data_IF_540367779142
#
_entry.id   IF_540367779142
#
_cell.length_a   1.000
_cell.length_b   1.000
_cell.length_c   1.000
_cell.angle_alpha   90.00
_cell.angle_beta   90.00
_cell.angle_gamma   90.00
#
_symmetry.space_group_name_H-M   'P 1'
#
loop_
_entity.id
_entity.type
_entity.pdbx_description
1 polymer ?
#
# COMPACT_ATOMS: atom_id res chain seq x y z
N UNK A 1 -24.70 -4.71 -11.98
CA UNK A 1 -23.82 -4.47 -11.37
C UNK A 1 -24.47 -5.40 -10.30
N UNK A 2 -23.85 -6.71 -9.59
CA UNK A 2 -24.41 -7.44 -8.22
C UNK A 2 -23.95 -6.44 -7.41
N UNK A 3 -24.59 -6.03 -6.50
CA UNK A 3 -24.52 -5.48 -5.27
C UNK A 3 -23.56 -6.17 -4.29
N UNK A 4 -22.56 -5.22 -3.89
CA UNK A 4 -21.50 -5.97 -3.11
C UNK A 4 -22.04 -5.92 -1.85
N UNK A 5 -21.35 -6.76 -1.41
CA UNK A 5 -21.85 -7.58 0.09
C UNK A 5 -21.57 -6.40 0.98
N UNK A 6 -22.43 -5.13 2.00
CA UNK A 6 -21.68 -4.69 2.60
C UNK A 6 -20.77 -5.42 3.88
N UNK A 7 -19.60 -4.73 3.94
CA UNK A 7 -18.64 -4.97 4.75
C UNK A 7 -19.00 -4.52 6.19
N UNK A 8 -19.22 -5.25 7.25
CA UNK A 8 -19.65 -4.64 8.40
C UNK A 8 -18.22 -3.57 9.47
N UNK A 9 -18.36 -2.89 9.67
CA UNK A 9 -17.13 -2.11 9.98
C UNK A 9 -16.97 -0.42 9.02
N UNK A 10 -16.28 -0.08 9.49
CA UNK A 10 -15.78 1.19 9.01
C UNK A 10 -13.59 1.04 9.18
N UNK A 11 -13.04 1.69 7.64
CA UNK A 11 -12.17 2.23 7.95
C UNK A 11 -12.17 3.71 7.80
N UNK A 12 -10.69 3.81 8.22
CA UNK A 12 -9.95 4.93 8.01
C UNK A 12 -9.06 5.05 6.78
N UNK A 13 -8.08 5.67 6.08
CA UNK A 13 -6.81 5.33 4.90
C UNK A 13 -6.49 7.18 4.91
N UNK A 14 -5.92 6.93 5.59
CA UNK A 14 -4.75 8.01 5.26
C UNK A 14 -3.53 8.06 4.95
N UNK A 15 -2.63 9.22 4.36
CA UNK A 15 -1.85 9.23 4.31
C UNK A 15 -1.69 10.27 2.98
N UNK A 16 -0.80 9.89 1.83
CA UNK A 16 -0.37 9.98 0.74
C UNK A 16 -1.45 9.88 -0.44
N UNK A 17 -1.77 11.10 -0.92
CA UNK A 17 -2.51 10.89 -2.18
C UNK A 17 -1.63 11.95 -3.29
N UNK A 18 -1.92 11.59 -4.53
CA UNK A 18 -1.79 12.46 -5.96
C UNK A 18 -2.37 12.42 -7.17
N UNK A 19 -2.04 13.22 -8.37
CA UNK A 19 -2.45 12.98 -9.37
C UNK A 19 -1.37 12.38 -10.27
N UNK A 20 -1.91 11.10 -11.01
CA UNK A 20 -1.15 10.40 -11.52
C UNK A 20 -1.18 11.26 -13.07
N UNK A 21 -0.55 11.06 -13.75
CA UNK A 21 -0.21 11.81 -15.34
C UNK A 21 0.98 10.85 -15.82
N UNK A 22 -0.35 10.08 -16.80
CA UNK A 22 0.83 8.40 -17.41
C UNK A 22 0.37 9.00 -18.78
N UNK A 23 1.30 9.65 -19.78
CA UNK A 23 1.24 9.51 -21.38
C UNK A 23 1.31 8.18 -21.62
N UNK A 24 0.71 7.41 -22.64
CA UNK A 24 0.76 6.10 -23.18
C UNK A 24 1.72 6.57 -24.39
N UNK A 25 2.72 5.64 -24.42
CA UNK A 25 3.51 5.31 -25.42
C UNK A 25 3.52 4.97 -26.65
N UNK A 26 4.31 4.64 -27.66
CA UNK A 26 3.80 4.05 -28.87
C UNK A 26 4.45 2.60 -28.43
N UNK A 27 4.32 1.64 -29.47
CA UNK A 27 4.43 -0.07 -29.46
C UNK A 27 5.97 0.08 -29.66
N UNK A 28 6.94 0.57 -30.54
CA UNK A 28 7.72 1.09 -30.73
C UNK A 28 8.92 1.88 -29.81
N UNK A 29 8.04 2.71 -29.04
CA UNK A 29 8.98 3.79 -28.24
C UNK A 29 10.07 2.47 -27.27
N UNK A 30 10.88 3.48 -26.36
CA UNK A 30 11.53 2.75 -25.47
C UNK A 30 12.46 4.58 -24.80
N UNK A 31 13.04 4.03 -23.80
CA UNK A 31 13.43 5.25 -22.78
C UNK A 31 15.11 5.51 -23.55
N UNK A 32 15.34 5.20 -24.84
CA UNK A 32 16.44 6.07 -25.38
C UNK A 32 15.46 6.62 -26.66
N UNK A 33 14.29 6.36 -26.55
CA UNK A 33 13.83 7.56 -27.20
C UNK A 33 13.54 9.21 -26.98
N UNK A 34 13.41 9.66 -25.05
CA UNK A 34 13.36 10.20 -24.85
C UNK A 34 15.03 11.08 -24.89
N UNK A 35 15.06 12.31 -25.52
CA UNK A 35 16.05 12.64 -25.72
C UNK A 35 16.36 14.23 -25.16
N UNK A 36 17.14 15.04 -24.49
CA UNK A 36 17.55 16.16 -24.13
C UNK A 36 17.53 16.70 -25.43
N UNK A 37 16.48 17.86 -25.36
CA UNK A 37 16.28 19.09 -26.89
C UNK A 37 15.39 18.18 -28.08
N UNK A 38 15.02 17.12 -27.78
CA UNK A 38 14.08 16.50 -28.68
C UNK A 38 12.79 16.64 -28.72
N UNK A 39 12.04 16.34 -29.23
CA UNK A 39 10.50 15.79 -29.27
C UNK A 39 10.54 14.48 -29.16
N UNK A 40 9.75 13.61 -28.37
CA UNK A 40 9.23 12.33 -28.34
C UNK A 40 7.21 12.47 -28.40
N UNK A 41 6.66 12.34 -29.31
CA UNK A 41 5.48 12.15 -29.72
C UNK A 41 4.44 10.99 -28.37
N UNK A 42 3.53 11.15 -27.79
CA UNK A 42 3.22 10.09 -27.11
C UNK A 42 1.59 9.89 -27.19
N UNK A 43 0.88 9.30 -26.82
CA UNK A 43 -0.30 9.10 -27.46
C UNK A 43 -1.22 10.07 -26.06
N UNK A 44 -2.46 9.76 -26.03
CA UNK A 44 -3.73 10.42 -25.04
C UNK A 44 -2.53 10.61 -23.77
N UNK A 45 -2.50 10.97 -22.24
CA UNK A 45 -2.36 10.97 -21.17
C UNK A 45 -3.31 10.38 -20.53
N UNK A 46 -3.71 9.06 -19.73
CA UNK A 46 -4.27 8.79 -18.60
C UNK A 46 -4.11 9.81 -17.10
N UNK A 47 -5.36 10.41 -17.28
CA UNK A 47 -4.97 11.30 -14.93
C UNK A 47 -5.57 9.93 -14.41
N UNK A 48 -5.21 9.56 -13.68
CA UNK A 48 -5.70 8.27 -12.06
C UNK A 48 -5.46 9.23 -10.57
N UNK A 49 -6.18 8.87 -9.74
CA UNK A 49 -5.49 9.57 -8.61
C UNK A 49 -4.51 8.25 -7.60
N UNK A 50 -3.26 8.59 -7.47
CA UNK A 50 -2.19 7.98 -6.85
C UNK A 50 -2.21 7.68 -5.36
N UNK A 51 -1.06 7.03 -5.21
CA UNK A 51 -0.61 7.17 -3.57
C UNK A 51 -2.26 6.31 -3.17
N UNK A 52 -1.79 5.85 -1.78
CA UNK A 52 -2.31 5.08 -0.84
C UNK A 52 -3.63 5.22 -0.44
N UNK A 53 -3.89 6.32 -0.45
CA UNK A 53 -5.53 7.15 -0.30
C UNK A 53 -6.16 6.39 -0.84
N UNK A 54 -6.07 7.00 -2.36
CA UNK A 54 -6.71 6.51 -3.21
C UNK A 54 -6.21 4.72 -3.52
N UNK A 55 -5.32 4.46 -4.03
CA UNK A 55 -5.12 3.04 -4.04
C UNK A 55 -6.07 2.05 -3.32
N UNK A 56 -5.57 1.97 -1.88
CA UNK A 56 -5.96 1.45 -0.91
C UNK A 56 -7.14 1.72 -0.80
N UNK A 57 -7.68 2.88 -0.35
CA UNK A 57 -8.98 3.21 -0.12
C UNK A 57 -10.22 3.27 -1.54
N UNK A 58 -9.48 3.32 -2.83
CA UNK A 58 -10.88 3.17 -3.09
C UNK A 58 -11.05 1.46 -3.77
N UNK A 59 -10.14 0.50 -3.53
CA UNK A 59 -9.85 -0.85 -3.43
C UNK A 59 -10.84 -1.54 -2.54
N UNK A 60 -10.83 -0.75 -1.41
CA UNK A 60 -11.46 -0.99 0.30
C UNK A 60 -13.02 -0.96 -0.30
N UNK A 61 -13.49 0.68 -0.85
CA UNK A 61 -14.99 0.30 -1.00
C UNK A 61 -15.31 -0.24 -2.52
N UNK A 62 -14.43 -0.63 -3.34
CA UNK A 62 -14.68 -1.68 -4.21
C UNK A 62 -15.52 -2.97 -3.39
N UNK A 63 -14.76 -3.09 -2.45
CA UNK A 63 -15.05 -4.64 -1.47
C UNK A 63 -15.99 -4.14 -1.02
N UNK A 64 -16.65 -3.49 -0.64
CA UNK A 64 -17.86 -2.92 -0.02
C UNK A 64 -17.65 -2.21 1.35
N UNK A 65 -16.58 -2.07 1.84
CA UNK A 65 -16.30 -1.08 3.43
C UNK A 65 -17.11 0.12 3.46
N UNK A 66 -17.72 0.69 4.71
CA UNK A 66 -17.12 1.82 4.50
C UNK A 66 -16.13 2.91 4.81
N UNK A 67 -15.39 3.38 4.06
CA UNK A 67 -14.03 3.79 4.28
C UNK A 67 -14.12 5.74 4.19
N UNK A 68 -13.02 6.24 5.17
CA UNK A 68 -13.14 7.65 4.99
C UNK A 68 -12.09 7.67 4.72
N UNK A 69 -11.71 8.60 3.52
CA UNK A 69 -10.34 8.74 2.98
C UNK A 69 -9.71 10.26 3.21
N UNK A 70 -8.36 9.81 3.96
CA UNK A 70 -7.80 11.23 4.54
C UNK A 70 -6.62 11.53 3.70
N UNK A 71 -6.68 12.58 2.93
CA UNK A 71 -5.61 12.80 2.32
C UNK A 71 -5.60 14.52 2.68
N UNK A 72 -4.08 15.24 1.56
CA UNK A 72 -4.51 16.67 1.13
C UNK A 72 -4.02 16.99 0.15
N UNK A 73 -4.78 18.23 -0.25
CA UNK A 73 -4.39 18.65 -1.77
C UNK A 73 -4.47 20.03 -1.68
N UNK A 74 -3.63 20.77 -2.77
CA UNK A 74 -4.10 22.23 -3.07
C UNK A 74 -5.57 22.38 -3.52
N UNK A 75 -6.05 23.69 -3.46
CA UNK A 75 -6.62 24.31 -4.09
C UNK A 75 -6.50 24.54 -5.59
N UNK A 76 -6.19 23.98 -6.62
CA UNK A 76 -5.41 24.02 -7.42
C UNK A 76 -6.43 22.94 -8.54
N UNK A 77 -5.85 22.93 -10.36
CA UNK A 77 -6.94 22.58 -10.92
C UNK A 77 -6.25 21.05 -10.69
N UNK A 78 -5.30 20.61 -10.05
CA UNK A 78 -4.93 18.75 -9.87
C UNK A 78 -5.79 18.51 -8.61
N UNK A 79 -5.62 19.26 -7.51
CA UNK A 79 -6.52 19.36 -6.86
C UNK A 79 -8.45 19.00 -6.83
N UNK A 80 -8.78 19.51 -8.02
CA UNK A 80 -10.11 19.75 -8.22
C UNK A 80 -10.24 18.49 -9.26
N UNK A 81 -9.09 17.66 -9.51
CA UNK A 81 -9.30 16.04 -10.66
C UNK A 81 -9.01 15.17 -9.20
N UNK A 82 -8.80 15.15 -8.57
CA UNK A 82 -8.00 14.14 -7.35
C UNK A 82 -9.32 13.85 -6.96
N UNK A 83 -10.34 15.39 -6.70
CA UNK A 83 -11.89 15.43 -5.52
C UNK A 83 -12.48 14.81 -6.69
N UNK A 84 -12.31 15.39 -7.78
CA UNK A 84 -13.62 14.59 -8.77
C UNK A 84 -13.62 12.99 -8.92
N UNK A 85 -12.61 12.40 -8.59
CA UNK A 85 -12.09 11.27 -8.98
C UNK A 85 -12.60 10.17 -7.61
N UNK A 86 -12.60 10.65 -7.00
CA UNK A 86 -12.80 10.11 -5.50
C UNK A 86 -14.54 10.46 -5.43
N UNK A 87 -14.91 11.70 -5.81
CA UNK A 87 -16.41 11.80 -5.64
C UNK A 87 -17.38 10.75 -6.85
N UNK A 88 -16.21 10.51 -8.11
CA UNK A 88 -16.76 9.28 -8.65
C UNK A 88 -17.44 8.05 -8.27
N UNK A 89 -16.24 7.67 -6.71
CA UNK A 89 -16.16 6.27 -6.32
C UNK A 89 -16.49 6.46 -4.32
N UNK A 90 -17.36 7.25 -4.47
CA UNK A 90 -17.95 7.23 -2.93
C UNK A 90 -17.97 8.22 -2.13
N UNK A 91 -17.30 9.95 -2.58
CA UNK A 91 -17.25 10.82 -1.99
C UNK A 91 -16.15 11.32 -1.40
N UNK A 92 -16.05 12.49 -1.52
CA UNK A 92 -14.23 12.67 -1.30
C UNK A 92 -14.25 14.06 0.37
N UNK A 93 -15.23 13.53 0.96
CA UNK A 93 -16.11 14.02 2.12
C UNK A 93 -14.30 14.69 3.81
N UNK A 94 -13.46 13.34 3.50
CA UNK A 94 -11.99 13.38 4.56
C UNK A 94 -11.09 14.49 3.85
N UNK A 95 -11.10 14.59 2.65
CA UNK A 95 -9.98 15.32 1.41
C UNK A 95 -10.03 16.64 2.17
N UNK A 96 -8.66 17.33 2.76
CA UNK A 96 -8.18 18.61 2.86
C UNK A 96 -7.88 19.07 1.47
N UNK A 97 -8.40 20.19 1.63
CA UNK A 97 -7.83 21.04 0.33
C UNK A 97 -7.67 22.42 0.88
N UNK A 98 -6.23 22.69 0.90
CA UNK A 98 -4.91 23.95 1.74
C UNK A 98 -5.02 24.82 0.61
N UNK A 99 -5.43 25.99 0.56
CA UNK A 99 -5.14 26.46 -0.19
C UNK A 99 -3.66 27.43 -0.19
N UNK A 100 -3.06 27.18 1.13
CA UNK A 100 -1.53 27.35 0.78
C UNK A 100 -1.10 26.04 0.22
N UNK A 101 -1.05 25.24 -0.48
CA UNK A 101 -0.19 24.56 -0.64
C UNK A 101 -0.50 24.16 -2.03
N UNK A 102 0.52 23.31 -3.35
CA UNK A 102 0.14 22.74 -4.59
C UNK A 102 -0.03 21.25 -4.12
N UNK A 103 -1.14 20.56 -5.22
CA UNK A 103 -1.61 19.64 -5.32
C UNK A 103 -0.47 18.60 -5.59
N UNK A 104 -0.15 17.67 -4.66
CA UNK A 104 1.04 15.97 -5.23
C UNK A 104 0.51 15.72 -6.11
N UNK A 105 1.95 15.33 -7.49
CA UNK A 105 1.22 14.87 -8.66
C UNK A 105 2.82 13.97 -9.09
N UNK A 106 2.41 12.82 -9.81
CA UNK A 106 3.72 11.85 -10.63
C UNK A 106 3.12 12.26 -12.40
N UNK A 107 4.37 12.76 -13.00
CA UNK A 107 4.55 12.22 -14.66
C UNK A 107 4.99 10.69 -14.36
N UNK A 108 4.56 9.58 -14.71
CA UNK A 108 4.60 8.62 -14.62
C UNK A 108 5.38 8.24 -16.48
N UNK A 109 6.36 7.86 -16.25
CA UNK A 109 7.01 7.44 -17.50
C UNK A 109 7.00 6.11 -17.70
N UNK A 110 6.63 5.53 -18.48
CA UNK A 110 6.69 3.71 -18.82
C UNK A 110 6.35 3.41 -20.02
N UNK A 111 7.42 3.75 -21.04
CA UNK A 111 7.61 3.04 -22.13
C UNK A 111 7.66 1.48 -22.63
N UNK A 112 7.24 0.83 -22.98
CA UNK A 112 6.77 -0.45 -23.65
C UNK A 112 8.42 -1.36 -23.39
N UNK A 113 8.67 -2.29 -22.21
CA UNK A 113 9.53 -3.34 -22.05
C UNK A 113 10.62 -2.59 -20.64
N UNK A 114 9.88 -1.31 -20.76
CA UNK A 114 10.54 -0.48 -19.22
C UNK A 114 9.87 -0.52 -17.87
N UNK A 115 10.18 -0.98 -16.85
CA UNK A 115 9.72 -0.36 -15.38
C UNK A 115 8.83 1.04 -15.56
N UNK A 116 8.58 1.38 -14.53
CA UNK A 116 7.98 2.71 -14.12
C UNK A 116 8.98 3.32 -14.27
N UNK A 117 8.76 5.11 -14.43
CA UNK A 117 10.07 5.48 -14.00
C UNK A 117 9.33 6.70 -13.34
N UNK A 118 9.03 7.62 -12.08
CA UNK A 118 8.30 8.15 -11.30
C UNK A 118 9.07 9.84 -11.37
N UNK A 119 8.36 10.60 -11.94
CA UNK A 119 8.91 12.22 -11.50
C UNK A 119 7.54 13.02 -10.83
N UNK A 120 8.21 13.02 -9.46
CA UNK A 120 7.32 13.27 -8.31
C UNK A 120 7.44 14.48 -7.77
N UNK A 121 6.35 15.19 -7.64
CA UNK A 121 5.76 15.76 -6.30
C UNK A 121 5.04 16.07 -5.51
N UNK A 122 5.37 15.93 -4.11
CA UNK A 122 5.26 15.91 -2.81
C UNK A 122 3.80 16.78 -2.31
N UNK A 123 3.86 18.05 -2.92
CA UNK A 123 3.23 19.15 -2.79
C UNK A 123 2.70 19.14 -1.36
N UNK A 124 1.53 19.03 -1.13
CA UNK A 124 0.09 18.86 -0.08
C UNK A 124 0.59 18.14 1.04
N UNK A 125 1.15 16.77 0.52
CA UNK A 125 1.34 15.96 1.44
C UNK A 125 2.90 16.18 2.38
N UNK A 126 3.40 16.52 2.11
CA UNK A 126 4.35 17.72 2.70
C UNK A 126 4.60 18.18 4.66
N UNK A 127 3.31 19.19 3.91
CA UNK A 127 2.56 19.48 5.38
C UNK A 127 0.99 18.92 5.88
N UNK A 128 1.40 17.16 5.24
CA UNK A 128 0.37 16.44 6.25
C UNK A 128 0.85 16.10 7.53
N UNK A 129 -0.18 16.30 8.63
CA UNK A 129 0.26 16.37 10.15
C UNK A 129 -0.78 15.39 11.09
N UNK A 130 -0.82 14.70 11.74
CA UNK A 130 -1.36 14.27 12.68
C UNK A 130 -2.88 14.66 13.21
N UNK A 131 -2.46 15.88 12.92
CA UNK A 131 -3.97 16.75 13.66
C UNK A 131 -4.68 16.85 11.68
N UNK A 132 -4.40 16.80 10.71
CA UNK A 132 -5.02 16.23 9.38
C UNK A 132 -5.84 15.13 9.58
N UNK A 133 -5.84 14.35 10.70
CA UNK A 133 -6.54 12.75 10.90
C UNK A 133 -7.65 13.58 11.94
N UNK A 134 -9.08 13.62 11.75
CA UNK A 134 -10.48 13.59 11.89
C UNK A 134 -10.42 12.47 13.20
N UNK A 135 -10.25 12.94 14.32
CA UNK A 135 -10.56 12.25 16.13
C UNK A 135 -11.76 11.45 15.87
N UNK A 136 -12.68 12.25 15.36
CA UNK A 136 -14.06 10.97 15.54
C UNK A 136 -14.29 10.33 14.12
N UNK A 137 -13.89 10.42 13.25
CA UNK A 137 -13.74 9.11 12.24
C UNK A 137 -12.45 8.18 12.80
N UNK A 138 -11.74 8.42 13.68
CA UNK A 138 -10.91 6.68 14.09
C UNK A 138 -11.51 6.79 15.36
N UNK A 139 -12.54 7.30 16.04
CA UNK A 139 -13.51 6.47 17.14
C UNK A 139 -14.54 5.91 16.17
N UNK A 140 -15.25 5.92 15.33
CA UNK A 140 -16.13 5.27 14.70
C UNK A 140 -15.17 4.59 13.98
N UNK A 141 -14.06 4.08 13.90
CA UNK A 141 -13.46 3.03 12.59
C UNK A 141 -12.78 1.76 13.55
N UNK A 142 -13.03 0.73 12.82
CA UNK A 142 -12.57 -0.36 13.16
C UNK A 142 -10.89 -0.66 13.12
N UNK A 143 -10.78 -0.21 11.66
CA UNK A 143 -9.61 -0.06 11.37
C UNK A 143 -8.80 1.24 10.55
N UNK A 144 -7.47 1.20 11.04
CA UNK A 144 -6.68 2.39 10.70
C UNK A 144 -5.86 2.18 9.43
N UNK A 145 -5.64 2.70 8.39
CA UNK A 145 -4.32 2.34 7.46
C UNK A 145 -3.87 3.70 7.24
N UNK A 146 -2.14 3.67 7.08
CA UNK A 146 -1.48 4.72 6.66
C UNK A 146 -0.44 4.58 5.27
N UNK A 147 -0.15 5.44 4.84
CA UNK A 147 0.24 4.87 3.94
C UNK A 147 1.47 5.65 3.12
N UNK A 148 2.19 5.53 2.78
CA UNK A 148 3.55 6.02 2.32
C UNK A 148 4.29 7.67 3.09
N UNK A 149 4.59 7.09 4.05
CA UNK A 149 4.92 8.06 5.02
C UNK A 149 6.56 8.57 4.40
N UNK A 150 7.60 7.77 3.78
CA UNK A 150 8.63 8.13 3.04
C UNK A 150 8.73 9.33 1.96
N UNK A 151 7.24 9.95 1.72
CA UNK A 151 7.51 10.43 0.37
C UNK A 151 6.71 11.99 1.43
N UNK A 152 6.41 11.84 2.28
CA UNK A 152 5.74 12.73 3.35
C UNK A 152 6.13 13.21 3.84
N UNK A 153 7.02 14.65 3.63
CA UNK A 153 8.26 15.33 4.83
C UNK A 153 7.80 16.12 6.39
N UNK A 154 6.28 15.37 6.75
CA UNK A 154 6.26 16.14 8.03
C UNK A 154 6.06 14.51 8.54
N UNK A 155 6.05 13.49 8.06
CA UNK A 155 5.83 11.96 8.78
C UNK A 155 7.27 11.12 9.08
N UNK A 156 8.32 11.82 8.22
CA UNK A 156 9.87 11.48 8.82
C UNK A 156 10.77 12.02 9.31
N UNK A 157 10.47 13.72 9.33
CA UNK A 157 11.19 14.40 10.25
C UNK A 157 11.36 14.40 11.89
N UNK A 158 11.79 15.00 12.07
CA UNK A 158 11.92 14.92 13.89
C UNK A 158 11.97 13.32 14.69
N UNK A 159 12.74 12.21 14.19
CA UNK A 159 12.72 11.11 14.40
C UNK A 159 10.97 10.19 14.09
N UNK A 160 10.43 10.87 13.19
CA UNK A 160 9.13 10.13 12.88
C UNK A 160 8.08 10.40 13.92
N UNK A 161 8.32 11.70 14.97
CA UNK A 161 7.08 12.16 15.63
C UNK A 161 5.59 12.44 15.13
N UNK A 162 5.76 12.84 13.91
CA UNK A 162 4.07 13.48 13.16
C UNK A 162 3.67 11.74 13.16
N UNK A 163 3.91 10.88 12.31
CA UNK A 163 3.50 9.59 12.44
C UNK A 163 3.66 9.03 13.74
N UNK A 164 4.02 9.21 14.68
CA UNK A 164 4.19 8.36 15.57
C UNK A 164 2.81 8.85 16.69
N UNK A 165 2.61 10.23 16.41
CA UNK A 165 1.15 10.66 17.10
C UNK A 165 0.36 10.13 16.12
N UNK A 166 0.64 10.07 14.40
CA UNK A 166 -1.03 9.74 13.86
C UNK A 166 -1.36 8.49 14.68
N UNK A 167 -0.33 7.42 14.77
CA UNK A 167 -0.60 5.59 14.90
C UNK A 167 -1.09 6.03 16.88
N UNK A 168 -0.23 6.69 17.57
CA UNK A 168 -0.93 6.96 18.38
C UNK A 168 -1.84 7.01 19.37
N UNK A 169 -2.41 8.08 18.03
CA UNK A 169 -4.48 8.35 18.52
C UNK A 169 -4.84 7.53 18.02
N UNK A 170 -4.91 6.56 16.55
CA UNK A 170 -4.96 5.64 16.13
C UNK A 170 -6.00 4.36 16.80
N UNK A 171 -4.71 4.31 17.59
CA UNK A 171 -4.70 3.16 18.97
C UNK A 171 -5.34 3.41 19.87
N UNK A 172 -5.45 4.85 20.65
CA UNK A 172 -6.23 5.33 21.86
C UNK A 172 -7.52 5.18 21.41
N UNK A 173 -8.10 5.34 20.08
CA UNK A 173 -9.44 5.34 19.36
C UNK A 173 -9.68 4.16 19.34
N UNK A 174 -8.92 2.75 19.42
CA UNK A 174 -9.48 1.53 19.45
C UNK A 174 -9.66 0.47 18.19
N UNK A 175 -8.59 1.36 17.13
CA UNK A 175 -8.47 1.36 15.99
C UNK A 175 -7.33 -0.03 15.67
N UNK A 176 -7.69 -1.22 15.23
CA UNK A 176 -6.98 -1.77 14.34
C UNK A 176 -5.85 -1.07 13.00
N UNK A 177 -4.28 -0.88 13.99
CA UNK A 177 -4.01 -0.30 12.88
C UNK A 177 -2.69 -0.72 11.75
N UNK A 178 -2.67 -0.49 10.15
CA UNK A 178 -1.36 -0.75 9.50
C UNK A 178 -1.10 0.63 8.88
N UNK A 179 0.38 0.14 8.77
CA UNK A 179 1.14 0.66 8.17
C UNK A 179 2.14 0.24 6.75
N UNK A 180 1.62 1.04 5.65
CA UNK A 180 2.52 0.65 4.43
C UNK A 180 3.78 1.65 4.13
N UNK A 181 4.37 1.61 3.54
CA UNK A 181 5.84 1.78 2.81
C UNK A 181 5.64 2.74 1.48
N UNK A 182 6.97 3.72 1.17
CA UNK A 182 6.96 3.88 -0.17
C UNK A 182 8.20 3.43 -0.65
N UNK A 183 8.96 3.44 -1.91
CA UNK A 183 10.40 3.65 -2.13
C UNK A 183 11.15 4.81 -1.35
N UNK A 184 12.19 5.16 -1.10
CA UNK A 184 12.83 6.12 -0.82
C UNK A 184 14.18 6.50 -1.71
N UNK A 185 13.82 7.36 -2.36
CA UNK A 185 15.24 8.08 -3.05
C UNK A 185 16.30 8.34 -2.17
N UNK A 186 17.48 7.75 -2.57
CA UNK A 186 18.60 7.68 -1.45
C UNK A 186 19.24 9.17 -1.64
N UNK A 187 18.84 9.96 -2.20
CA UNK A 187 19.56 11.10 -2.48
C UNK A 187 18.62 12.27 -1.92
N UNK A 188 17.54 12.23 -1.32
CA UNK A 188 16.53 12.89 -0.88
C UNK A 188 16.61 13.12 0.59
N UNK A 189 16.02 14.07 1.18
CA UNK A 189 15.79 13.99 2.74
C UNK A 189 15.60 13.18 3.23
N UNK A 190 14.37 12.13 2.91
CA UNK A 190 13.96 10.99 3.21
C UNK A 190 14.72 9.71 3.27
N UNK A 191 15.74 10.55 2.29
CA UNK A 191 17.25 9.13 2.11
C UNK A 191 18.27 9.25 3.30
N UNK A 192 18.38 10.52 3.58
CA UNK A 192 18.94 10.42 4.94
C UNK A 192 18.48 10.74 6.36
N UNK A 193 17.28 10.21 6.54
CA UNK A 193 16.77 9.98 7.89
C UNK A 193 17.27 8.40 8.41
N UNK A 194 17.16 8.64 9.74
CA UNK A 194 17.66 7.29 10.28
C UNK A 194 16.21 6.44 10.09
N UNK A 195 15.97 5.74 9.33
CA UNK A 195 14.63 4.33 9.61
C UNK A 195 14.42 3.88 10.71
N UNK A 196 15.83 3.43 10.98
CA UNK A 196 15.43 2.76 12.32
C UNK A 196 14.93 3.34 13.29
N UNK A 197 15.68 4.31 13.71
CA UNK A 197 14.54 4.79 14.51
C UNK A 197 13.51 5.22 14.74
N UNK A 198 12.85 5.76 13.30
CA UNK A 198 11.71 6.44 13.09
C UNK A 198 10.76 5.13 13.63
N UNK A 199 11.09 3.64 12.46
CA UNK A 199 10.40 2.49 12.70
C UNK A 199 10.22 2.01 14.55
N UNK A 200 11.52 2.65 15.11
CA UNK A 200 11.47 2.65 16.26
C UNK A 200 10.38 2.34 16.97
N UNK A 201 10.03 4.22 17.33
CA UNK A 201 9.15 4.94 17.36
C UNK A 201 7.53 4.71 17.39
N UNK A 202 7.31 4.16 16.00
CA UNK A 202 5.73 4.08 15.36
C UNK A 202 5.75 2.57 15.42
N UNK A 203 6.40 1.41 14.97
CA UNK A 203 5.98 0.22 15.33
C UNK A 203 5.07 -0.53 16.67
N UNK A 204 5.56 -0.13 17.47
CA UNK A 204 4.79 -0.02 19.08
C UNK A 204 3.14 -0.13 18.77
N UNK A 205 3.01 0.67 17.57
CA UNK A 205 1.57 1.60 18.27
C UNK A 205 1.24 0.60 16.56
N UNK A 206 1.76 -0.12 15.60
CA UNK A 206 1.53 -1.00 14.52
C UNK A 206 1.22 -2.10 14.53
N UNK A 207 -0.12 -2.56 14.64
CA UNK A 207 -0.60 -4.01 14.86
C UNK A 207 -0.54 -4.94 13.54
N UNK A 208 0.03 -4.23 12.16
CA UNK A 208 0.24 -5.06 11.13
C UNK A 208 0.93 -3.81 10.07
N UNK A 209 2.03 -3.97 10.03
CA UNK A 209 3.20 -3.29 9.19
C UNK A 209 3.15 -4.48 7.78
N UNK A 210 3.38 -3.74 6.53
CA UNK A 210 2.88 -4.17 5.16
C UNK A 210 3.51 -3.96 4.54
N UNK A 211 5.13 -3.44 4.35
CA UNK A 211 5.83 -2.89 3.32
C UNK A 211 6.19 -3.83 1.97
N UNK A 212 6.72 -3.31 1.04
CA UNK A 212 8.04 -4.58 0.23
C UNK A 212 9.25 -4.65 1.07
N UNK A 213 9.72 -5.68 0.42
CA UNK A 213 10.74 -6.41 0.98
C UNK A 213 12.27 -5.67 0.46
N UNK A 214 11.93 -4.69 -0.64
CA UNK A 214 12.88 -3.78 -0.69
C UNK A 214 12.76 -2.39 -0.33
N UNK A 215 12.07 -1.49 0.30
CA UNK A 215 11.49 -0.77 1.25
C UNK A 215 11.92 -1.34 2.17
N UNK A 216 11.90 -2.12 2.92
CA UNK A 216 12.43 -2.61 4.55
C UNK A 216 14.02 -2.85 4.04
N UNK A 217 14.28 -3.50 3.10
CA UNK A 217 15.73 -3.70 3.04
C UNK A 217 17.39 -1.89 2.73
N UNK A 218 16.14 -1.26 2.08
CA UNK A 218 16.30 -0.02 2.28
C UNK A 218 16.72 0.92 4.03
N UNK A 219 15.31 0.80 4.31
CA UNK A 219 15.21 1.06 6.02
C UNK A 219 16.25 0.87 6.88
N UNK A 220 16.09 -0.88 7.02
CA UNK A 220 16.66 -1.91 8.07
C UNK A 220 18.28 -2.84 7.53
N UNK A 221 18.38 -3.11 6.32
CA UNK A 221 19.39 -3.90 6.12
C UNK A 221 19.66 -3.33 4.24
N UNK A 222 20.43 -2.33 4.63
CA UNK A 222 20.58 -1.65 3.03
C UNK A 222 22.26 -2.49 3.21
N UNK A 223 22.55 -3.01 3.69
CA UNK A 223 23.69 -4.22 2.79
C UNK A 223 23.20 -5.27 2.12
N UNK A 224 21.77 -5.53 2.15
CA UNK A 224 21.25 -6.89 1.53
C UNK A 224 20.79 -6.19 0.12
N UNK A 225 20.13 -4.73 0.55
CA UNK A 225 19.24 -4.43 -1.11
C UNK A 225 19.75 -4.25 -2.13
N UNK A 226 21.10 -4.66 -2.58
CA UNK A 226 21.22 -5.06 -4.20
C UNK A 226 21.22 -6.18 -4.13
N UNK A 227 21.54 -7.44 -3.22
CA UNK A 227 21.02 -9.04 -3.92
C UNK A 227 19.77 -9.13 -3.70
N UNK A 228 18.87 -8.45 -2.48
CA UNK A 228 17.35 -8.45 -2.51
C UNK A 228 16.90 -8.36 -3.69
N UNK A 229 17.38 -7.08 -4.54
CA UNK A 229 16.90 -6.63 -5.69
C UNK A 229 17.29 -7.63 -7.09
N UNK A 230 17.93 -7.98 -7.26
CA UNK A 230 18.26 -8.56 -7.95
C UNK A 230 18.06 -10.05 -7.88
N UNK A 231 17.75 -10.33 -6.64
CA UNK A 231 17.17 -11.49 -5.96
C UNK A 231 15.53 -11.98 -7.17
N UNK A 232 14.51 -10.68 -6.75
CA UNK A 232 13.47 -10.24 -6.50
C UNK A 232 13.01 -10.80 -8.70
N UNK A 233 14.10 -9.53 -8.94
CA UNK A 233 14.58 -9.66 -10.81
C UNK A 233 14.36 -10.73 -11.55
N UNK A 234 15.25 -11.97 -10.36
CA UNK A 234 15.16 -13.02 -11.24
C UNK A 234 14.86 -13.89 -11.13
N UNK A 235 13.38 -14.35 -10.11
CA UNK A 235 13.34 -15.06 -9.38
C UNK A 235 14.03 -15.94 -8.66
N UNK A 236 14.96 -15.80 -7.79
CA UNK A 236 15.63 -16.34 -6.99
C UNK A 236 16.06 -16.09 -5.55
N UNK A 237 14.36 -15.40 -5.08
CA UNK A 237 14.38 -15.03 -3.74
C UNK A 237 14.41 -16.27 -2.51
N UNK A 238 14.99 -16.08 -1.76
CA UNK A 238 15.27 -16.86 -0.98
C UNK A 238 14.57 -16.59 0.44
N UNK A 239 13.63 -17.29 0.79
CA UNK A 239 13.43 -17.34 2.09
C UNK A 239 13.87 -17.08 3.68
N UNK A 240 14.61 -17.99 3.69
CA UNK A 240 15.94 -18.29 4.35
C UNK A 240 16.87 -16.75 4.37
N UNK A 241 17.41 -16.87 3.11
CA UNK A 241 18.47 -15.79 3.08
C UNK A 241 18.33 -14.38 2.78
N UNK A 242 16.92 -14.03 2.27
CA UNK A 242 16.51 -12.25 1.94
C UNK A 242 15.69 -12.32 3.04
N UNK A 243 13.81 -12.95 2.87
CA UNK A 243 13.60 -12.21 3.75
C UNK A 243 13.19 -12.42 5.35
N UNK A 244 13.60 -13.52 5.98
CA UNK A 244 13.66 -13.40 6.99
C UNK A 244 14.16 -12.62 8.05
N UNK A 245 16.39 -12.33 7.38
CA UNK A 245 16.72 -11.40 8.52
C UNK A 245 16.09 -10.14 7.96
N UNK A 246 15.27 -9.41 6.98
CA UNK A 246 14.92 -8.53 7.21
C UNK A 246 13.59 -8.69 8.16
N UNK A 247 12.69 -9.61 8.27
CA UNK A 247 11.81 -9.82 8.90
C UNK A 247 11.92 -9.69 10.54
N UNK A 248 13.45 -9.92 10.57
CA UNK A 248 13.82 -10.16 12.44
C UNK A 248 14.11 -9.13 12.57
N UNK A 249 14.98 -8.41 11.70
CA UNK A 249 15.25 -6.73 11.52
C UNK A 249 14.22 -5.87 12.22
N UNK A 250 13.25 -6.53 11.53
CA UNK A 250 11.94 -5.31 12.12
C UNK A 250 11.12 -5.84 12.90
N UNK A 251 10.99 -7.19 13.95
CA UNK A 251 10.69 -7.39 15.04
C UNK A 251 11.41 -6.92 15.95
N UNK A 252 13.03 -7.05 15.98
CA UNK A 252 13.50 -6.61 16.92
C UNK A 252 13.09 -4.70 16.89
N UNK A 253 12.85 -4.10 16.16
CA UNK A 253 11.96 -2.85 16.02
C UNK A 253 11.26 -2.83 16.93
N UNK A 254 10.49 -3.66 17.20
CA UNK A 254 8.83 -3.60 17.61
C UNK A 254 7.85 -3.76 16.44
N UNK A 255 7.94 -4.68 15.65
CA UNK A 255 7.26 -4.67 14.31
C UNK A 255 6.17 -6.40 14.87
N UNK A 256 4.76 -6.10 14.85
CA UNK A 256 4.02 -6.95 15.84
C UNK A 256 3.67 -8.35 14.87
N UNK A 257 3.03 -7.34 13.75
CA UNK A 257 2.69 -8.68 13.01
C UNK A 257 3.28 -7.85 11.38
N UNK A 258 3.70 -8.51 10.21
CA UNK A 258 4.35 -8.63 9.01
C UNK A 258 3.48 -9.29 7.90
N UNK A 259 3.49 -8.13 6.79
CA UNK A 259 3.12 -8.77 5.61
C UNK A 259 4.11 -8.39 4.82
N UNK A 260 5.44 -8.93 4.38
CA UNK A 260 6.46 -8.18 3.55
C UNK A 260 5.96 -8.86 2.37
N UNK A 261 5.72 -7.85 1.20
CA UNK A 261 5.51 -7.50 0.42
C UNK A 261 6.05 -8.35 -0.74
N UNK A 262 6.47 -9.14 -1.43
CA UNK A 262 7.42 -9.51 -2.58
C UNK A 262 7.70 -9.93 -3.94
N UNK A 263 6.85 -8.42 -4.52
CA UNK A 263 6.71 -8.10 -5.73
C UNK A 263 5.48 -9.72 -6.56
N UNK A 264 6.04 -10.08 -7.94
CA UNK A 264 4.96 -11.60 -8.12
C UNK A 264 5.64 -12.56 -7.35
N UNK A 265 6.83 -12.99 -6.49
CA UNK A 265 6.61 -13.98 -5.68
C UNK A 265 5.27 -14.23 -4.93
N UNK A 266 4.68 -13.27 -4.12
CA UNK A 266 3.39 -13.00 -3.27
C UNK A 266 4.32 -12.09 -1.93
N UNK A 267 3.88 -12.52 -0.83
CA UNK A 267 4.57 -11.68 0.35
C UNK A 267 4.74 -13.02 1.62
N UNK A 268 5.44 -12.32 2.35
CA UNK A 268 6.20 -13.47 3.20
C UNK A 268 4.89 -12.81 4.81
N UNK A 269 4.43 -13.65 5.43
CA UNK A 269 3.37 -13.17 6.84
C UNK A 269 4.15 -13.92 8.37
N UNK A 270 4.22 -12.60 9.02
CA UNK A 270 4.66 -13.40 10.47
C UNK A 270 3.83 -13.07 11.71
N UNK A 271 2.78 -13.12 12.49
CA UNK A 271 1.89 -12.47 13.02
C UNK A 271 2.45 -12.51 14.63
N UNK A 272 1.89 -11.81 15.35
CA UNK A 272 2.16 -11.92 17.04
C UNK A 272 1.51 -12.55 17.89
N UNK A 273 2.04 -13.00 18.83
CA UNK A 273 1.18 -13.99 19.55
C UNK A 273 -0.28 -13.77 19.88
N UNK A 274 -1.28 -14.35 20.35
CA UNK A 274 -2.47 -14.42 21.04
C UNK A 274 -2.35 -12.82 22.03
N UNK A 275 -1.46 -12.69 23.14
CA UNK A 275 -1.65 -11.70 23.89
C UNK A 275 -1.47 -10.37 22.93
N UNK A 276 -0.11 -10.41 22.53
CA UNK A 276 0.05 -9.67 21.17
C UNK A 276 -1.19 -8.88 20.05
N UNK A 277 -2.07 -9.55 19.52
CA UNK A 277 -3.28 -9.32 19.22
C UNK A 277 -4.82 -9.19 20.13
N UNK A 278 -4.84 -8.87 21.23
CA UNK A 278 -5.90 -9.11 22.01
C UNK A 278 -5.95 -7.84 21.63
N UNK A 279 -5.67 -6.44 21.34
CA UNK A 279 -6.36 -5.53 20.74
C UNK A 279 -7.04 -5.68 19.21
N UNK A 280 -6.55 -6.00 18.40
CA UNK A 280 -6.98 -6.36 16.97
C UNK A 280 -8.58 -7.73 17.23
N UNK A 281 -8.15 -8.50 18.27
CA UNK A 281 -9.46 -9.81 18.83
C UNK A 281 -10.77 -8.17 19.52
N UNK A 282 -10.42 -7.48 19.68
CA UNK A 282 -11.09 -6.55 20.74
C UNK A 282 -11.52 -5.43 19.82
N UNK A 283 -10.77 -5.17 18.99
CA UNK A 283 -11.77 -3.85 17.69
C UNK A 283 -12.14 -4.58 16.70
N UNK A 284 -11.89 -6.12 16.02
CA UNK A 284 -12.85 -6.66 15.20
C UNK A 284 -13.92 -7.45 15.87
N UNK A 285 -13.86 -7.43 17.20
CA UNK A 285 -15.02 -8.59 17.92
C UNK A 285 -15.22 -9.45 17.21
N UNK A 286 -13.79 -10.41 17.13
CA UNK A 286 -13.63 -12.07 17.03
C UNK A 286 -12.58 -12.64 17.66
N UNK A 287 -12.55 -13.93 17.60
CA UNK A 287 -11.31 -14.73 17.87
C UNK A 287 -10.59 -14.63 16.91
N UNK A 288 -9.15 -14.58 16.95
CA UNK A 288 -8.06 -14.28 16.11
C UNK A 288 -7.12 -15.38 16.52
N UNK A 289 -7.36 -16.54 16.95
CA UNK A 289 -6.58 -17.59 17.49
C UNK A 289 -6.06 -18.04 16.27
N UNK A 290 -6.90 -18.26 14.80
CA UNK A 290 -6.11 -19.05 13.27
C UNK A 290 -5.29 -17.57 13.08
N UNK A 291 -5.08 -16.40 13.77
CA UNK A 291 -4.26 -15.10 13.38
C UNK A 291 -2.90 -15.59 14.46
N UNK A 292 -3.18 -16.25 15.28
CA UNK A 292 -2.00 -16.09 16.34
C UNK A 292 -0.53 -16.39 15.98
N UNK A 293 0.79 -16.41 16.51
CA UNK A 293 2.02 -16.90 15.66
C UNK A 293 2.39 -17.91 14.64
N UNK A 294 1.71 -17.10 13.51
CA UNK A 294 1.77 -17.51 12.09
C UNK A 294 3.20 -16.78 11.54
N UNK A 295 3.42 -17.70 11.07
CA UNK A 295 5.01 -17.83 10.33
C UNK A 295 4.90 -18.60 8.75
N UNK A 296 4.64 -17.76 7.55
CA UNK A 296 4.69 -18.65 6.33
C UNK A 296 4.51 -17.58 5.37
N UNK A 297 5.19 -17.65 4.20
CA UNK A 297 5.02 -17.90 2.65
C UNK A 297 3.77 -18.10 1.93
N UNK A 298 3.16 -16.81 1.73
CA UNK A 298 2.04 -16.80 0.87
C UNK A 298 2.65 -16.61 -0.57
N UNK A 299 2.28 -17.62 -1.86
CA UNK A 299 2.88 -17.56 -2.86
C UNK A 299 1.39 -16.55 -3.92
N UNK A 300 2.35 -15.42 -4.61
CA UNK A 300 1.59 -15.01 -5.39
C UNK A 300 0.53 -15.99 -6.65
N UNK A 301 -0.33 -15.64 -7.24
CA UNK A 301 -1.32 -16.27 -8.26
C UNK A 301 -0.59 -15.64 -9.78
N UNK A 302 -0.89 -16.95 -10.48
CA UNK A 302 -0.73 -16.55 -12.02
C UNK A 302 -1.60 -15.48 -12.42
N UNK A 303 -1.29 -13.86 -13.27
CA UNK A 303 -2.40 -13.49 -13.87
C UNK A 303 -2.32 -13.99 -14.97
N UNK A 304 -3.74 -13.94 -15.80
CA UNK A 304 -3.68 -13.94 -17.01
C UNK A 304 -3.32 -13.11 -18.01
N UNK A 305 -2.73 -12.09 -17.86
CA UNK A 305 -1.92 -11.32 -18.19
C UNK A 305 -1.33 -9.95 -17.14
N UNK A 306 -0.10 -9.35 -17.70
CA UNK A 306 0.67 -8.54 -16.94
C UNK A 306 0.25 -7.34 -17.64
N UNK A 307 -0.41 -6.15 -17.34
CA UNK A 307 -0.44 -4.81 -18.05
C UNK A 307 0.26 -3.96 -17.29
N UNK A 308 0.15 -3.70 -15.70
CA UNK A 308 0.26 -2.33 -14.89
C UNK A 308 1.17 -3.20 -13.81
N UNK A 309 2.22 -2.72 -12.77
CA UNK A 309 1.85 -3.11 -11.51
C UNK A 309 1.55 -2.21 -10.58
N UNK A 310 0.97 -1.01 -11.12
CA UNK A 310 0.59 0.05 -10.56
C UNK A 310 -0.47 -0.71 -9.42
N UNK A 311 0.00 -0.08 -8.16
CA UNK A 311 -1.80 -0.37 -7.19
C UNK A 311 -1.64 -1.89 -6.83
N UNK A 312 -0.65 -2.73 -7.33
CA UNK A 312 -0.96 -4.32 -7.02
C UNK A 312 -0.65 -4.29 -5.26
N UNK A 313 0.50 -3.56 -5.03
CA UNK A 313 0.31 -3.50 -3.31
C UNK A 313 -0.97 -2.89 -2.54
N UNK A 314 -1.23 -2.08 -3.21
CA UNK A 314 -2.14 -1.32 -2.33
C UNK A 314 -3.41 -2.36 -2.01
N UNK A 315 -3.78 -2.97 -3.30
CA UNK A 315 -5.07 -3.51 -3.92
C UNK A 315 -5.11 -4.93 -3.01
N UNK A 316 -3.56 -5.54 -2.75
CA UNK A 316 -3.30 -6.75 -1.73
C UNK A 316 -3.75 -6.60 -0.69
N UNK A 317 -3.36 -5.03 0.38
CA UNK A 317 -3.39 -4.74 1.27
C UNK A 317 -4.61 -4.39 1.48
N UNK A 318 -5.68 -3.78 0.66
CA UNK A 318 -7.30 -3.75 0.89
C UNK A 318 -7.65 -4.92 0.60
N UNK A 319 -7.76 -5.69 0.03
CA UNK A 319 -8.15 -7.30 -0.03
C UNK A 319 -7.55 -7.95 1.52
N UNK A 320 -6.58 -7.86 2.04
CA UNK A 320 -6.35 -8.16 3.29
C UNK A 320 -6.95 -7.85 4.50
N UNK A 321 -7.61 -6.19 4.38
CA UNK A 321 -8.40 -5.13 5.26
C UNK A 321 -9.56 -5.68 5.02
N UNK A 322 -10.42 -5.68 3.76
CA UNK A 322 -11.57 -5.80 3.90
C UNK A 322 -12.22 -7.23 4.17
N UNK A 323 -10.78 -8.74 3.75
CA UNK A 323 -11.38 -9.80 4.54
C UNK A 323 -11.22 -10.00 5.88
N UNK A 324 -10.68 -9.39 6.33
CA UNK A 324 -10.31 -9.38 7.70
C UNK A 324 -11.38 -8.78 8.64
N UNK A 325 -11.69 -7.49 8.00
CA UNK A 325 -13.41 -7.06 8.49
C UNK A 325 -14.34 -7.99 8.25
N UNK A 326 -14.27 -8.49 7.24
CA UNK A 326 -15.54 -9.52 6.84
C UNK A 326 -15.88 -10.41 7.65
N UNK A 327 -14.61 -10.77 8.62
CA UNK A 327 -14.46 -11.56 9.54
C UNK A 327 -14.32 -13.29 8.88
N UNK A 328 -13.83 -12.99 7.51
CA UNK A 328 -12.72 -14.33 6.85
C UNK A 328 -12.07 -15.23 7.80
N UNK A 329 -11.70 -16.67 7.53
CA UNK A 329 -10.60 -17.14 8.17
C UNK A 329 -9.16 -16.20 7.79
N UNK A 330 -8.11 -16.02 8.44
CA UNK A 330 -7.00 -16.16 8.58
C UNK A 330 -6.14 -16.24 7.20
N UNK A 331 -6.08 -17.67 6.23
CA UNK A 331 -5.96 -18.08 5.86
C UNK A 331 -6.63 -17.80 4.28
N UNK A 332 -8.11 -17.87 4.51
CA UNK A 332 -8.94 -16.60 3.27
C UNK A 332 -8.27 -15.63 2.94
N UNK A 333 -8.13 -14.67 4.11
CA UNK A 333 -7.63 -13.38 3.92
C UNK A 333 -6.20 -13.62 3.12
N UNK A 334 -5.02 -14.32 3.45
CA UNK A 334 -4.11 -14.45 2.85
C UNK A 334 -3.82 -14.71 1.06
N UNK A 335 -5.16 -15.63 0.87
CA UNK A 335 -5.29 -16.30 -0.30
C UNK A 335 -6.07 -15.04 -0.92
N UNK A 336 -7.19 -14.30 -0.45
CA UNK A 336 -7.78 -12.92 -0.91
C UNK A 336 -6.66 -11.75 -1.45
N UNK A 337 -5.69 -11.63 -0.53
CA UNK A 337 -4.67 -10.73 -1.46
C UNK A 337 -4.05 -10.98 -1.99
N UNK A 338 -3.32 -11.81 -1.73
CA UNK A 338 -2.68 -12.70 -3.17
C UNK A 338 -3.18 -12.70 -4.37
N UNK A 339 -4.11 -13.03 -4.29
CA UNK A 339 -5.12 -13.10 -5.30
C UNK A 339 -5.48 -11.70 -6.45
N UNK A 340 -6.33 -10.87 -5.41
CA UNK A 340 -6.25 -9.57 -5.60
C UNK A 340 -5.05 -8.94 -6.13
N UNK A 341 -3.84 -9.01 -5.66
CA UNK A 341 -2.59 -8.45 -6.60
C UNK A 341 -2.37 -9.02 -7.33
N UNK A 342 -2.72 -9.91 -8.04
CA UNK A 342 -2.36 -10.54 -8.97
C UNK A 342 -2.99 -10.41 -10.08
N UNK A 343 -4.31 -9.87 -9.67
CA UNK A 343 -5.63 -9.49 -10.39
C UNK A 343 -5.38 -7.98 -10.55
N UNK A 344 -5.23 -7.63 -9.82
CA UNK A 344 -4.67 -5.90 -10.08
C UNK A 344 -3.89 -5.23 -11.62
N UNK A 345 -2.56 -6.49 -11.31
CA UNK A 345 -1.63 -6.33 -12.87
C UNK A 345 -2.24 -6.31 -14.11
N UNK A 346 -3.52 -6.87 -14.14
CA UNK A 346 -4.33 -7.58 -14.95
C UNK A 346 -4.93 -6.25 -16.18
N UNK A 347 -5.02 -4.91 -14.96
CA UNK A 347 -5.36 -3.38 -16.01
C UNK A 347 -4.10 -2.61 -15.62
N UNK A 348 -4.53 -1.30 -16.18
CA UNK A 348 -3.58 -0.24 -15.92
C UNK A 348 -3.52 0.51 -15.17
N UNK A 349 -4.84 0.81 -14.30
CA UNK A 349 -5.00 1.47 -13.11
C UNK A 349 -5.11 0.00 -11.65
N UNK A 350 -5.36 0.65 -10.28
CA UNK A 350 -5.12 -0.29 -9.33
C UNK A 350 -7.07 -1.03 -9.57
N UNK A 351 -7.85 -0.27 -10.06
CA UNK A 351 -8.66 -1.02 -10.10
C UNK A 351 -9.82 -1.54 -10.86
N UNK A 352 -9.26 -1.17 -12.04
CA UNK A 352 -9.99 -1.94 -13.62
C UNK A 352 -10.03 -3.60 -13.68
N UNK A 353 -9.63 -4.05 -12.80
CA UNK A 353 -9.11 -5.79 -12.82
C UNK A 353 -9.53 -6.41 -12.10
N UNK A 354 -10.18 -5.73 -10.68
CA UNK A 354 -10.45 -6.07 -8.90
C UNK A 354 -11.79 -6.62 -9.54
N UNK A 355 -12.07 -8.55 -8.61
CA UNK A 355 -12.92 -8.68 -8.22
C UNK A 355 -13.33 -8.35 -7.07
N UNK A 356 -14.96 -8.85 -6.61
CA UNK A 356 -15.37 -9.05 -5.23
C UNK A 356 -15.04 -10.34 -4.72
N UNK A 357 -14.66 -9.99 -3.28
CA UNK A 357 -14.17 -10.87 -2.41
C UNK A 357 -14.71 -12.35 -2.68
N UNK A 358 -15.73 -12.38 -2.98
CA UNK A 358 -16.80 -13.66 -2.89
C UNK A 358 -16.25 -14.60 -4.59
N UNK A 359 -16.45 -13.17 -5.62
CA UNK A 359 -15.68 -14.02 -6.85
C UNK A 359 -14.24 -14.29 -7.56
N UNK A 360 -13.44 -13.47 -5.89
CA UNK A 360 -12.13 -14.07 -6.32
C UNK A 360 -12.30 -15.53 -5.40
N UNK A 361 -12.88 -15.58 -4.49
CA UNK A 361 -12.55 -16.81 -3.98
C UNK A 361 -13.00 -17.85 -4.84
N UNK A 362 -14.55 -17.63 -5.64
CA UNK A 362 -14.79 -19.00 -6.67
C UNK A 362 -13.54 -19.04 -7.41
N UNK A 363 -12.93 -18.17 -7.99
CA UNK A 363 -11.62 -18.21 -8.63
C UNK A 363 -10.83 -18.84 -8.03
N UNK A 364 -10.32 -18.44 -6.86
CA UNK A 364 -9.06 -19.62 -5.99
C UNK A 364 -9.62 -21.17 -5.73
N UNK A 365 -11.07 -21.35 -5.67
CA UNK A 365 -11.77 -22.38 -5.99
C UNK A 365 -11.79 -23.57 -7.27
N UNK A 366 -11.55 -22.48 -8.00
CA UNK A 366 -12.12 -22.99 -9.33
C UNK A 366 -10.59 -23.78 -9.95
N UNK A 367 -9.68 -23.84 -9.40
CA UNK A 367 -8.08 -23.54 -9.49
C UNK A 367 -6.72 -22.71 -10.14
N UNK A 368 -7.61 -21.58 -9.43
CA UNK A 368 -6.20 -20.56 -9.89
C UNK A 368 -4.79 -21.24 -9.53
N UNK A 369 -4.11 -20.93 -10.56
CA UNK A 369 -2.45 -21.40 -10.44
C UNK A 369 -2.13 -20.54 -9.41
N UNK A 370 -1.14 -20.93 -8.36
CA UNK A 370 -0.30 -20.13 -7.77
C UNK A 370 1.56 -19.91 -8.44
N UNK A 371 2.18 -18.99 -8.72
CA UNK A 371 3.67 -18.77 -9.15
C UNK A 371 4.45 -20.07 -8.64
N UNK A 372 4.85 -20.52 -9.98
CA UNK A 372 6.13 -21.46 -9.44
C UNK A 372 7.04 -20.78 -9.20
N UNK A 373 7.36 -20.63 -7.64
CA UNK A 373 8.79 -20.44 -7.15
C UNK A 373 9.87 -21.23 -6.86
N UNK A 374 11.16 -21.13 -7.26
CA UNK A 374 12.38 -21.72 -6.54
C UNK A 374 12.65 -21.35 -5.16
N UNK A 375 11.77 -21.51 -4.30
CA UNK A 375 12.17 -20.95 -2.82
C UNK A 375 13.14 -21.81 -2.12
N UNK A 376 14.19 -21.25 -1.92
CA UNK A 376 15.26 -21.74 -1.31
C UNK A 376 15.16 -21.58 0.09
#
# INVERSE_FOLDING_TARGET
MSANVKIPGRAVVAGHICLDVTPVFPPEASLSSIRPGGITNVGPAEINTGGAVANTGLALRFFGADVRLMGKVGADPFGELVRAALERHGGASGLIVDPGCETSYSIVIAPPGTDRIFLHDPGANESFTASDVDERELEEAQWFHFGYPPIMRGMYLNGGAELERVFRRAKSAGCVTSLDMAAIDPSSEAGRQDWREILRAVLPYVDFFVPSLEELCYMVRRDMLGDVTAAIGSDRLSISGHVLPVADAVSDLGGRSLIIKCGAAGFYCRTGSRETLSGVAEALGRDVSDLAGRSRFERSYVPAKVVSGTGAGDTTIAAFIASMLSGYRFDDCLHLAAATGASCVEAIDALGALLPLDKQLERIASGLQKQELILN
#
